data_IF_272662230746
#
_entry.id   IF_272662230746
#
_cell.length_a   1.000
_cell.length_b   1.000
_cell.length_c   1.000
_cell.angle_alpha   90.00
_cell.angle_beta   90.00
_cell.angle_gamma   90.00
#
_symmetry.space_group_name_H-M   'P 1'
#
loop_
_entity.id
_entity.type
_entity.pdbx_description
1 polymer ?
#
# COMPACT_ATOMS: atom_id res chain seq x y z
N UNK A 1 1.46 -9.43 -20.95
CA UNK A 1 0.40 -8.52 -20.59
C UNK A 1 1.09 -7.51 -19.82
N UNK A 2 0.46 -6.59 -20.72
CA UNK A 2 0.52 -5.01 -20.36
C UNK A 2 1.17 -4.81 -18.91
N UNK A 3 2.43 -3.86 -18.99
CA UNK A 3 2.18 -2.84 -17.73
C UNK A 3 1.25 -1.64 -17.63
N UNK A 4 0.01 -2.14 -17.48
CA UNK A 4 -0.98 -1.14 -17.61
C UNK A 4 -0.71 -0.38 -16.07
N UNK A 5 0.03 0.98 -16.42
CA UNK A 5 0.15 1.52 -15.22
C UNK A 5 -0.72 2.90 -14.92
N UNK A 6 -1.41 2.75 -13.67
CA UNK A 6 -2.73 3.26 -12.50
C UNK A 6 -1.65 4.91 -12.40
N UNK A 7 -2.69 5.71 -12.89
CA UNK A 7 -1.98 7.06 -12.37
C UNK A 7 -2.86 7.15 -10.89
N UNK A 8 -2.21 7.74 -10.11
CA UNK A 8 -2.89 8.16 -9.47
C UNK A 8 -2.90 9.89 -8.79
N UNK A 9 -4.33 10.87 -8.52
CA UNK A 9 -3.64 12.09 -8.56
C UNK A 9 -4.06 12.29 -6.63
N UNK A 10 -2.90 13.16 -6.72
CA UNK A 10 -2.73 13.78 -4.97
C UNK A 10 -2.83 15.48 -5.30
N UNK A 11 -3.53 16.07 -4.16
CA UNK A 11 -3.35 17.23 -3.55
C UNK A 11 -1.99 17.45 -2.66
N UNK A 12 -1.52 18.41 -3.01
CA UNK A 12 0.03 18.62 -2.35
C UNK A 12 0.03 18.40 -0.97
N UNK A 13 -1.05 18.62 -0.44
CA UNK A 13 -1.76 18.26 1.02
C UNK A 13 -1.37 17.03 1.38
N UNK A 14 -2.22 16.70 1.04
CA UNK A 14 -2.63 14.46 0.58
C UNK A 14 -0.90 14.08 0.72
N UNK A 15 -0.15 14.60 -0.50
CA UNK A 15 1.24 14.23 -0.97
C UNK A 15 2.05 14.14 0.75
N UNK A 16 1.78 15.67 1.46
CA UNK A 16 2.72 15.81 1.98
C UNK A 16 2.53 14.96 3.45
N UNK A 17 1.19 14.81 3.72
CA UNK A 17 0.69 14.02 4.58
C UNK A 17 1.18 12.83 5.08
N UNK A 18 0.97 11.90 3.51
CA UNK A 18 0.99 10.46 3.26
C UNK A 18 3.03 10.64 2.98
N UNK A 19 3.57 11.31 2.84
CA UNK A 19 5.19 11.62 2.90
C UNK A 19 5.31 11.44 3.91
N UNK A 20 5.55 12.07 5.10
CA UNK A 20 5.38 12.32 6.60
C UNK A 20 4.88 11.03 7.27
N UNK A 21 3.56 10.28 7.23
CA UNK A 21 3.46 9.22 7.16
C UNK A 21 3.68 7.60 7.21
N UNK A 22 4.56 7.64 5.81
CA UNK A 22 5.42 6.87 5.09
C UNK A 22 6.85 6.78 5.54
N UNK A 23 7.44 8.07 5.75
CA UNK A 23 8.54 8.10 6.35
C UNK A 23 8.32 7.40 8.22
N UNK A 24 7.24 7.60 8.62
CA UNK A 24 7.33 7.69 9.78
C UNK A 24 7.04 5.54 10.10
N UNK A 25 6.58 4.94 9.02
CA UNK A 25 6.55 3.70 8.96
C UNK A 25 7.67 3.30 8.66
N UNK A 26 8.45 3.52 7.75
CA UNK A 26 9.93 3.22 7.28
C UNK A 26 10.98 2.88 8.46
N UNK A 27 10.68 4.12 9.38
CA UNK A 27 11.74 4.11 11.05
C UNK A 27 10.98 3.13 11.64
N UNK A 28 9.64 2.69 11.87
CA UNK A 28 9.05 2.53 13.40
C UNK A 28 8.28 1.02 12.95
N UNK A 29 8.21 0.57 11.29
CA UNK A 29 7.67 -0.60 10.82
C UNK A 29 6.17 -0.29 11.42
N UNK A 30 5.29 0.23 11.28
CA UNK A 30 4.06 0.43 12.29
C UNK A 30 2.77 1.09 11.32
N UNK A 31 1.97 1.00 10.85
CA UNK A 31 1.54 1.43 9.91
C UNK A 31 -0.01 2.22 10.97
N UNK A 32 0.87 3.52 11.60
CA UNK A 32 -0.27 3.79 12.59
C UNK A 32 -0.78 5.29 12.29
N UNK A 33 -1.57 5.71 12.28
CA UNK A 33 -2.49 7.02 12.25
C UNK A 33 -2.38 7.68 13.07
N UNK A 34 -1.74 8.64 13.20
CA UNK A 34 -1.23 9.52 14.30
C UNK A 34 -2.28 10.74 14.04
N UNK A 35 -2.93 11.32 12.35
CA UNK A 35 -3.72 12.42 12.35
C UNK A 35 -4.76 12.01 11.38
N UNK A 36 -5.81 12.38 11.66
CA UNK A 36 -7.20 12.15 10.98
C UNK A 36 -6.97 12.14 9.33
N UNK A 37 -6.13 12.91 8.91
CA UNK A 37 -5.88 13.76 7.67
C UNK A 37 -4.70 12.21 6.98
N UNK A 38 -4.18 11.91 7.80
CA UNK A 38 -3.35 10.04 7.32
C UNK A 38 -4.57 9.52 6.47
N UNK A 39 -5.51 9.26 7.54
CA UNK A 39 -6.79 7.90 7.25
C UNK A 39 -7.13 9.09 6.41
N UNK A 40 -7.59 10.16 5.68
CA UNK A 40 -8.54 10.98 4.60
C UNK A 40 -8.05 10.44 3.32
N UNK A 41 -6.38 10.94 3.57
CA UNK A 41 -5.31 11.02 2.27
C UNK A 41 -5.13 9.27 1.85
N UNK A 42 -5.09 9.05 2.72
CA UNK A 42 -5.37 6.92 2.67
C UNK A 42 -6.40 6.55 1.62
N UNK A 43 -7.54 7.29 2.24
CA UNK A 43 -8.91 6.84 1.73
C UNK A 43 -9.24 7.20 0.50
N UNK A 44 -8.97 8.18 0.29
CA UNK A 44 -8.57 9.43 -0.98
C UNK A 44 -7.56 8.48 -2.02
N UNK A 45 -6.76 8.03 -1.53
CA UNK A 45 -5.36 6.68 -3.22
C UNK A 45 -6.99 5.36 -3.07
N UNK A 46 -6.93 5.08 -1.65
CA UNK A 46 -7.99 3.88 -2.34
C UNK A 46 -9.14 3.67 -3.14
N UNK A 47 -9.75 5.07 -2.83
CA UNK A 47 -10.82 5.45 -3.53
C UNK A 47 -10.89 5.17 -5.10
N UNK A 48 -9.45 5.99 -5.35
CA UNK A 48 -9.13 5.96 -7.02
C UNK A 48 -8.50 4.50 -7.50
N UNK A 49 -7.80 3.87 -6.88
CA UNK A 49 -7.70 2.25 -6.57
C UNK A 49 -8.53 1.62 -6.95
N UNK A 50 -9.83 1.15 -6.50
CA UNK A 50 -10.82 0.98 -6.36
C UNK A 50 -11.41 1.31 -7.79
N UNK A 51 -11.45 2.47 -8.47
CA UNK A 51 -12.17 2.67 -9.40
C UNK A 51 -11.12 2.50 -10.84
N UNK A 52 -10.05 1.71 -10.49
CA UNK A 52 -8.91 1.44 -11.91
C UNK A 52 -8.94 -0.21 -11.38
N UNK A 53 -9.38 -0.70 -10.63
CA UNK A 53 -8.81 -1.94 -10.27
C UNK A 53 -10.17 -3.08 -10.29
N UNK A 54 -10.77 -2.91 -11.84
CA UNK A 54 -12.20 -3.40 -12.13
C UNK A 54 -12.22 -5.25 -11.69
N UNK A 55 -10.84 -5.90 -11.66
CA UNK A 55 -10.49 -7.19 -11.54
C UNK A 55 -10.93 -7.66 -9.77
N UNK A 56 -11.33 -6.22 -9.20
CA UNK A 56 -12.38 -6.86 -7.96
C UNK A 56 -13.44 -7.70 -8.05
N UNK A 57 -13.68 -7.69 -9.12
CA UNK A 57 -15.28 -7.80 -9.83
C UNK A 57 -15.60 -9.54 -10.40
N UNK A 58 -13.62 -9.97 -10.70
CA UNK A 58 -14.04 -10.75 -11.34
C UNK A 58 -13.65 -12.52 -10.43
N UNK A 59 -14.23 -13.70 -11.17
CA UNK A 59 -14.77 -14.37 -10.45
C UNK A 59 -13.43 -15.07 -10.19
N UNK A 60 -12.11 -14.95 -10.75
CA UNK A 60 -10.91 -15.56 -10.73
C UNK A 60 -10.17 -14.29 -9.67
N UNK A 61 -10.54 -13.26 -9.20
CA UNK A 61 -9.81 -12.33 -8.44
C UNK A 61 -8.46 -13.01 -7.22
N UNK A 62 -9.08 -14.12 -6.90
CA UNK A 62 -8.18 -14.79 -5.57
C UNK A 62 -7.00 -15.11 -6.50
N UNK A 63 -6.61 -16.04 -7.57
CA UNK A 63 -6.03 -16.15 -8.73
C UNK A 63 -5.21 -15.10 -9.35
N UNK A 64 -6.13 -14.36 -9.68
CA UNK A 64 -5.08 -12.81 -10.14
C UNK A 64 -4.86 -12.31 -9.45
N UNK A 65 -5.01 -12.04 -8.07
CA UNK A 65 -4.31 -12.08 -6.85
C UNK A 65 -2.61 -11.99 -6.43
N UNK A 66 -3.05 -13.39 -6.30
CA UNK A 66 -1.81 -14.53 -6.21
C UNK A 66 -0.73 -14.40 -7.24
N UNK A 67 -1.25 -14.38 -8.40
CA UNK A 67 -0.68 -13.85 -9.83
C UNK A 67 0.54 -12.60 -9.62
N UNK A 68 -0.26 -11.82 -9.18
CA UNK A 68 0.13 -9.92 -9.26
C UNK A 68 1.21 -10.37 -8.02
N UNK A 69 0.93 -10.78 -6.40
CA UNK A 69 1.69 -11.07 -5.58
C UNK A 69 3.29 -11.45 -6.22
N UNK A 70 3.17 -12.47 -6.66
CA UNK A 70 3.99 -13.64 -7.50
C UNK A 70 4.90 -12.48 -8.31
N UNK A 71 4.35 -12.00 -9.54
CA UNK A 71 5.55 -11.32 -10.07
C UNK A 71 5.68 -9.78 -9.34
N UNK A 72 5.31 -9.01 -8.24
CA UNK A 72 6.07 -8.07 -7.68
C UNK A 72 7.10 -8.54 -6.42
N UNK A 73 6.69 -9.91 -6.11
CA UNK A 73 7.83 -10.39 -5.08
C UNK A 73 9.05 -11.30 -6.14
N UNK A 74 8.57 -11.20 -7.04
CA UNK A 74 9.69 -12.10 -8.28
C UNK A 74 11.20 -10.73 -8.09
N UNK A 75 12.48 -11.66 -7.42
CA UNK A 75 13.43 -10.99 -7.88
C UNK A 75 13.55 -10.22 -6.25
N UNK A 76 13.31 -10.24 -5.38
CA UNK A 76 13.08 -9.93 -4.02
C UNK A 76 13.37 -10.94 -3.02
N UNK A 77 14.34 -11.26 -2.00
CA UNK A 77 14.43 -13.08 -1.59
C UNK A 77 13.50 -13.02 -0.43
N UNK A 78 12.45 -12.94 -0.24
CA UNK A 78 11.53 -13.08 0.57
C UNK A 78 11.59 -12.57 2.22
N UNK A 79 12.74 -11.58 2.40
CA UNK A 79 12.65 -10.99 3.70
C UNK A 79 11.80 -9.45 3.40
N UNK A 80 10.77 -10.01 3.81
CA UNK A 80 9.58 -9.05 4.45
C UNK A 80 10.64 -8.63 5.95
N UNK A 81 11.00 -7.67 5.95
CA UNK A 81 11.89 -7.76 7.20
C UNK A 81 10.55 -7.83 8.62
N UNK A 82 9.86 -8.46 8.33
CA UNK A 82 9.10 -8.28 9.55
C UNK A 82 8.85 -7.22 10.44
N UNK A 83 7.42 -6.28 10.97
CA UNK A 83 7.67 -5.33 11.94
C UNK A 83 8.84 -5.06 13.08
N UNK A 84 9.35 -3.94 12.40
CA UNK A 84 10.76 -4.00 13.26
C UNK A 84 10.87 -3.91 14.91
N UNK A 85 9.04 -4.00 14.90
CA UNK A 85 8.61 -3.73 16.58
C UNK A 85 9.64 -5.38 17.46
N UNK A 86 10.62 -4.97 17.66
CA UNK A 86 10.86 -6.50 18.77
C UNK A 86 9.91 -6.71 19.34
N UNK A 87 9.30 -8.07 19.88
CA UNK A 87 8.61 -8.70 20.66
C UNK A 87 7.89 -8.08 21.94
N UNK A 88 6.83 -8.12 22.23
CA UNK A 88 6.38 -7.54 23.21
C UNK A 88 6.95 -8.33 24.48
N UNK A 89 7.94 -8.04 25.61
CA UNK A 89 8.23 -8.24 26.61
C UNK A 89 10.03 -7.82 26.79
N UNK A 90 10.09 -6.30 26.98
CA UNK A 90 10.87 -5.43 27.61
C UNK A 90 10.36 -4.65 28.72
#
# INVERSE_FOLDING_TARGET
MSEESIHLTLTYDEALVLFDFFARFQDTDLLRFAHVAEFLALERISAQIDKSVVEMFDPDYVQLLAAARARLAAGHDGEYPGPKVSSPDA
#
